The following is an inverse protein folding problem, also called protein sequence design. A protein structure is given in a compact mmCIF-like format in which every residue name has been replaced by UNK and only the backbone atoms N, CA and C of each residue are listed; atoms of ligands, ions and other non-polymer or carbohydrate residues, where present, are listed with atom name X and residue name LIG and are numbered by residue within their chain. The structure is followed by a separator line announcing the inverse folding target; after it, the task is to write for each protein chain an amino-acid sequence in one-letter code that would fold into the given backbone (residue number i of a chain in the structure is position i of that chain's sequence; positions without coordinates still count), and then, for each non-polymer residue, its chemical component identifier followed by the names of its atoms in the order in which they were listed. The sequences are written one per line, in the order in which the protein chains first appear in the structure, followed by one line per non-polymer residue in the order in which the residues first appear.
data_IF_355651017679
#
_entry.id   IF_355651017679
#
_cell.length_a   1.000
_cell.length_b   1.000
_cell.length_c   1.000
_cell.angle_alpha   90.00
_cell.angle_beta   90.00
_cell.angle_gamma   90.00
#
_symmetry.space_group_name_H-M   'P 1'
#
loop_
_entity.id
_entity.type
_entity.pdbx_description
1 polymer ?
#
# COMPACT_ATOMS: atom_id res chain seq x y z
N UNK A 1 -24.70 13.89 71.08
CA UNK A 1 -24.44 14.75 69.90
C UNK A 1 -23.90 13.61 68.90
N UNK A 2 -24.46 14.35 67.53
CA UNK A 2 -24.00 12.90 66.80
C UNK A 2 -22.68 13.65 65.79
N UNK A 3 -22.58 12.75 65.18
CA UNK A 3 -22.09 12.42 63.71
C UNK A 3 -21.40 10.61 63.35
N UNK A 4 -22.10 10.07 62.53
CA UNK A 4 -22.06 8.76 61.82
C UNK A 4 -21.44 9.24 60.66
N UNK A 5 -20.19 8.99 60.10
CA UNK A 5 -19.36 8.94 58.66
C UNK A 5 -18.64 7.98 58.60
N UNK A 6 -19.54 7.33 58.00
CA UNK A 6 -18.99 5.63 57.33
C UNK A 6 -18.23 6.18 55.95
N UNK A 7 -17.05 5.62 55.80
CA UNK A 7 -16.68 5.47 54.67
C UNK A 7 -15.28 4.76 54.57
N UNK A 8 -15.30 2.98 55.11
CA UNK A 8 -14.04 2.15 54.54
C UNK A 8 -14.47 1.52 53.21
N UNK A 9 -13.21 2.35 52.11
CA UNK A 9 -12.84 1.33 51.30
C UNK A 9 -11.69 1.67 51.06
N UNK A 10 -10.65 0.82 51.35
CA UNK A 10 -9.19 1.09 51.02
C UNK A 10 -9.01 1.47 49.93
N UNK A 11 -7.97 2.56 49.45
CA UNK A 11 -7.35 2.57 48.54
C UNK A 11 -5.60 1.78 48.75
N UNK A 12 -5.87 0.46 47.82
CA UNK A 12 -4.53 -0.17 47.82
C UNK A 12 -4.11 -0.03 46.44
N UNK A 13 -3.15 0.70 45.65
CA UNK A 13 -2.10 0.26 45.19
C UNK A 13 -3.03 -0.01 43.40
N UNK A 14 -2.36 1.05 42.37
CA UNK A 14 -1.49 1.08 41.63
C UNK A 14 -2.20 0.45 40.30
N UNK A 15 -2.20 1.49 39.24
CA UNK A 15 -1.75 2.08 37.66
C UNK A 15 -2.74 0.97 36.93
N UNK A 16 -3.17 1.89 35.92
CA UNK A 16 -2.65 1.38 34.39
C UNK A 16 -3.34 3.41 33.64
N UNK A 17 -2.48 4.07 34.08
CA UNK A 17 -3.26 5.27 32.47
C UNK A 17 -2.87 4.61 31.67
N UNK A 18 -4.31 3.96 30.87
CA UNK A 18 -4.36 3.98 29.56
C UNK A 18 -3.46 4.52 28.68
N UNK A 19 -2.32 4.53 28.23
CA UNK A 19 -1.28 4.98 27.34
C UNK A 19 -2.33 4.96 26.07
N UNK A 20 -2.81 6.20 25.36
CA UNK A 20 -3.57 6.54 24.50
C UNK A 20 -3.03 5.66 23.11
N UNK A 21 -4.07 4.90 22.82
CA UNK A 21 -3.34 3.91 21.84
C UNK A 21 -2.63 4.93 20.66
N UNK A 22 -0.97 4.67 20.67
CA UNK A 22 -0.19 4.91 19.91
C UNK A 22 -0.68 4.82 18.11
N UNK A 23 -1.31 5.52 16.97
CA UNK A 23 -1.58 5.49 15.74
C UNK A 23 -0.40 4.63 15.57
N UNK A 24 -0.68 3.68 14.77
CA UNK A 24 0.28 2.47 14.63
C UNK A 24 1.02 3.37 13.72
N UNK A 25 2.58 3.28 14.04
CA UNK A 25 3.50 4.23 12.97
C UNK A 25 2.82 3.93 11.84
N UNK A 26 2.97 4.76 10.79
CA UNK A 26 2.83 4.72 9.12
C UNK A 26 4.17 3.70 9.12
N UNK A 27 4.20 2.23 8.66
CA UNK A 27 5.44 1.75 8.27
C UNK A 27 6.19 2.86 7.76
N UNK A 28 7.27 3.89 8.09
CA UNK A 28 8.10 4.58 7.03
C UNK A 28 8.76 4.10 5.86
N UNK A 29 8.14 3.81 4.58
CA UNK A 29 8.56 3.48 3.70
C UNK A 29 9.77 4.40 3.50
N UNK A 30 10.82 3.54 3.25
CA UNK A 30 11.60 4.02 2.95
C UNK A 30 11.80 4.67 1.67
N UNK A 31 11.20 6.02 1.02
CA UNK A 31 11.41 6.43 -0.38
C UNK A 31 10.27 6.00 -1.23
N UNK A 32 10.13 4.94 -1.88
CA UNK A 32 8.56 4.86 -2.64
C UNK A 32 7.98 3.48 -2.26
N UNK A 33 6.44 3.63 -2.62
CA UNK A 33 5.60 2.61 -2.09
C UNK A 33 4.48 2.61 -3.26
N UNK A 34 3.68 1.48 -3.43
CA UNK A 34 2.46 1.59 -3.88
C UNK A 34 1.48 0.90 -3.13
N UNK A 35 0.18 1.44 -3.65
CA UNK A 35 -0.86 1.43 -3.15
C UNK A 35 -1.98 1.24 -4.34
N UNK A 36 -2.96 0.06 -4.46
CA UNK A 36 -2.28 -1.36 -3.79
C UNK A 36 -1.11 -2.27 -4.54
N UNK A 37 -0.39 -2.74 -3.74
CA UNK A 37 0.75 -3.29 -4.16
C UNK A 37 0.70 -4.77 -5.13
N UNK A 38 -0.62 -4.94 -5.47
CA UNK A 38 -1.15 -5.86 -6.38
C UNK A 38 -2.06 -5.79 -7.29
N UNK A 39 -2.50 -6.83 -8.02
CA UNK A 39 -3.90 -6.30 -8.80
C UNK A 39 -4.00 -7.70 -9.57
N UNK A 40 -5.26 -8.33 -10.02
CA UNK A 40 -5.40 -9.17 -10.89
C UNK A 40 -6.49 -8.44 -11.91
N UNK A 41 -5.97 -9.41 -13.40
CA UNK A 41 -6.84 -8.74 -14.49
C UNK A 41 -7.28 -9.96 -15.63
N UNK A 42 -8.32 -9.47 -15.76
CA UNK A 42 -8.05 -10.53 -16.93
C UNK A 42 -7.71 -9.92 -18.55
N UNK A 43 -7.17 -10.67 -19.87
CA UNK A 43 -6.38 -10.26 -21.00
C UNK A 43 -7.83 -9.32 -21.59
N UNK A 44 -7.59 -8.34 -22.07
CA UNK A 44 -7.90 -7.12 -22.75
C UNK A 44 -8.79 -6.20 -21.31
N UNK A 45 -8.37 -6.41 -19.89
CA UNK A 45 -8.40 -5.08 -19.25
C UNK A 45 -7.37 -4.51 -18.46
N UNK A 46 -7.85 -3.78 -17.67
CA UNK A 46 -6.82 -2.57 -16.97
C UNK A 46 -6.94 -3.04 -15.49
N UNK A 47 -5.59 -2.52 -14.70
CA UNK A 47 -5.82 -2.74 -13.19
C UNK A 47 -4.79 -1.65 -12.95
N UNK A 48 -5.01 -0.65 -11.64
CA UNK A 48 -4.01 0.86 -11.73
C UNK A 48 -3.44 0.46 -9.76
N UNK A 49 -2.43 1.05 -9.61
CA UNK A 49 -1.93 1.61 -8.51
C UNK A 49 -1.30 3.00 -8.48
N UNK A 50 -1.55 3.33 -7.40
CA UNK A 50 -1.11 4.64 -6.90
C UNK A 50 0.88 4.79 -6.14
N UNK A 51 1.58 4.74 -6.95
CA UNK A 51 2.85 5.11 -6.41
C UNK A 51 2.95 6.58 -5.91
N UNK A 52 3.22 6.29 -4.42
CA UNK A 52 3.30 7.47 -3.45
C UNK A 52 5.39 7.27 -3.38
N UNK A 53 5.52 8.67 -2.58
CA UNK A 53 6.85 9.00 -2.85
C UNK A 53 6.86 9.91 -1.58
N UNK A 54 8.11 10.09 -0.69
CA UNK A 54 8.11 11.13 0.54
C UNK A 54 8.85 11.99 -0.40
N UNK A 55 9.87 12.16 -1.36
CA UNK A 55 10.40 12.83 -1.83
C UNK A 55 9.80 13.54 -3.53
N UNK A 56 10.20 14.30 -3.98
CA UNK A 56 9.91 14.77 -5.31
C UNK A 56 10.76 13.24 -6.44
N UNK A 57 9.70 12.87 -7.12
CA UNK A 57 10.56 11.67 -8.04
C UNK A 57 10.63 12.50 -9.53
N UNK A 58 11.65 12.68 -9.89
CA UNK A 58 12.33 12.88 -11.28
C UNK A 58 12.40 12.23 -12.20
N UNK A 59 13.06 10.66 -11.96
CA UNK A 59 13.12 9.81 -12.73
C UNK A 59 12.57 8.60 -11.99
N UNK A 60 11.69 7.81 -12.92
CA UNK A 60 10.67 6.98 -12.48
C UNK A 60 11.22 5.52 -13.38
N UNK A 61 12.63 4.46 -13.14
CA UNK A 61 12.66 3.59 -14.34
C UNK A 61 11.48 2.08 -13.69
N UNK A 62 11.19 1.59 -14.80
CA UNK A 62 10.21 0.12 -14.53
C UNK A 62 10.93 -0.85 -15.08
N UNK A 63 10.93 -1.74 -14.12
CA UNK A 63 10.66 -3.31 -15.09
C UNK A 63 10.18 -4.45 -14.94
N UNK A 64 10.58 -5.72 -15.63
CA UNK A 64 9.65 -6.33 -14.91
C UNK A 64 8.44 -6.48 -15.71
N UNK A 65 7.67 -5.66 -16.54
CA UNK A 65 6.80 -6.03 -17.65
C UNK A 65 6.75 -7.21 -18.61
N UNK A 66 5.64 -7.74 -18.57
CA UNK A 66 5.52 -9.13 -19.50
C UNK A 66 5.11 -8.53 -20.97
N UNK A 67 5.37 -9.26 -22.07
CA UNK A 67 5.00 -9.35 -22.84
C UNK A 67 3.48 -9.01 -23.23
N UNK A 68 2.81 -7.90 -23.75
CA UNK A 68 1.66 -7.91 -24.08
C UNK A 68 0.91 -7.13 -22.61
N UNK A 69 1.36 -6.06 -21.64
CA UNK A 69 1.36 -5.23 -20.73
C UNK A 69 1.96 -3.97 -20.84
N UNK A 70 1.01 -3.01 -21.20
CA UNK A 70 1.06 -1.57 -21.44
C UNK A 70 1.14 -0.88 -19.78
N UNK A 71 1.73 0.29 -19.78
CA UNK A 71 1.75 0.94 -18.22
C UNK A 71 1.42 2.55 -18.91
N UNK A 72 0.25 3.47 -18.30
CA UNK A 72 0.28 4.76 -18.44
C UNK A 72 0.67 5.24 -17.56
N UNK A 73 1.16 5.99 -17.16
CA UNK A 73 1.59 7.29 -16.19
C UNK A 73 0.73 8.65 -15.97
N UNK A 74 0.25 8.80 -14.91
CA UNK A 74 -0.48 9.91 -14.96
C UNK A 74 0.01 10.96 -14.33
N UNK A 75 -0.52 12.22 -14.20
CA UNK A 75 0.03 13.30 -13.19
C UNK A 75 1.20 12.86 -12.26
N UNK A 76 1.92 13.87 -12.09
CA UNK A 76 3.13 14.19 -10.85
C UNK A 76 2.32 13.65 -9.89
N UNK A 77 1.32 14.26 -9.09
CA UNK A 77 0.99 13.71 -7.40
C UNK A 77 -0.55 13.91 -7.50
N UNK A 78 -1.24 12.63 -7.27
CA UNK A 78 -0.32 11.62 -6.98
C UNK A 78 0.23 10.92 -8.48
N UNK A 79 1.37 9.90 -8.49
CA UNK A 79 1.56 9.22 -9.78
C UNK A 79 0.27 8.35 -9.60
N UNK A 80 -0.51 7.80 -10.67
CA UNK A 80 -1.17 6.92 -10.84
C UNK A 80 -0.65 6.03 -12.09
N UNK A 81 -0.48 4.65 -11.66
CA UNK A 81 -0.02 3.93 -12.75
C UNK A 81 -1.05 3.18 -12.89
N UNK A 82 -1.60 2.81 -14.45
CA UNK A 82 -2.21 2.06 -14.74
C UNK A 82 -1.79 1.02 -15.62
N UNK A 83 -2.34 -0.10 -15.71
CA UNK A 83 -1.53 -1.56 -16.29
C UNK A 83 -2.85 -2.44 -17.47
N UNK A 84 -2.45 -1.74 -18.99
CA UNK A 84 -3.22 -2.20 -19.81
C UNK A 84 -2.77 -3.91 -20.39
N UNK A 85 -3.67 -4.59 -20.13
CA UNK A 85 -3.02 -6.34 -20.38
C UNK A 85 -3.93 -6.27 -21.84
N UNK A 86 -3.23 -6.47 -23.20
CA UNK A 86 -3.25 -7.19 -24.20
C UNK A 86 -4.50 -8.62 -24.17
N UNK A 87 -5.47 -8.35 -25.27
CA UNK A 87 -6.24 -10.06 -25.13
C UNK A 87 -4.84 -11.22 -25.42
N UNK A 88 -3.91 -11.05 -25.98
CA UNK A 88 -3.06 -11.91 -26.12
C UNK A 88 -2.03 -12.31 -25.31
N UNK A 89 -2.23 -11.20 -23.69
CA UNK A 89 -1.06 -11.56 -22.48
C UNK A 89 -1.50 -13.04 -22.50
N UNK A 90 -0.26 -13.46 -21.56
CA UNK A 90 -0.26 -14.70 -20.96
C UNK A 90 -0.76 -14.67 -19.47
N UNK A 91 -1.06 -15.27 -19.30
CA UNK A 91 -1.67 -16.02 -18.26
C UNK A 91 -0.31 -16.21 -16.78
N UNK A 92 -0.80 -15.52 -15.49
CA UNK A 92 0.33 -15.82 -15.08
C UNK A 92 0.50 -14.88 -13.78
N UNK A 93 1.47 -14.99 -12.86
CA UNK A 93 1.99 -13.70 -11.85
C UNK A 93 3.00 -13.32 -12.36
N UNK A 94 3.37 -12.16 -12.25
CA UNK A 94 4.15 -11.04 -12.97
C UNK A 94 4.35 -9.70 -11.61
N UNK A 95 5.75 -9.65 -11.88
CA UNK A 95 6.53 -8.93 -10.45
C UNK A 95 6.83 -7.70 -11.60
N UNK A 96 6.45 -6.83 -11.07
CA UNK A 96 6.96 -5.51 -11.89
C UNK A 96 7.74 -4.39 -10.55
N UNK A 97 8.87 -3.76 -11.12
CA UNK A 97 9.56 -3.46 -10.13
C UNK A 97 9.87 -1.72 -10.65
N UNK A 98 9.35 -1.05 -9.83
CA UNK A 98 9.51 0.64 -10.12
C UNK A 98 10.54 1.02 -9.18
N UNK A 99 11.32 1.43 -9.76
CA UNK A 99 12.55 2.23 -8.89
C UNK A 99 12.50 3.51 -9.32
N UNK A 100 13.45 4.56 -7.87
CA UNK A 100 12.96 5.96 -7.92
C UNK A 100 13.88 6.74 -6.67
N UNK A 101 14.38 7.41 -6.96
CA UNK A 101 15.40 8.19 -5.15
C UNK A 101 16.39 7.15 -4.66
N UNK A 102 17.10 5.49 -5.52
CA UNK A 102 17.72 4.81 -4.72
C UNK A 102 16.63 4.14 -3.99
N UNK A 103 14.77 3.83 -4.06
CA UNK A 103 14.52 3.19 -3.25
C UNK A 103 13.53 2.56 -4.03
N UNK A 104 13.48 1.43 -4.32
CA UNK A 104 12.47 0.25 -4.86
C UNK A 104 11.08 0.03 -4.25
N UNK A 105 10.08 -0.16 -4.99
CA UNK A 105 8.80 -0.76 -4.91
C UNK A 105 8.32 -1.76 -6.17
N UNK A 106 7.43 -3.09 -5.46
CA UNK A 106 7.46 -3.66 -6.42
C UNK A 106 5.56 -3.57 -6.63
N UNK A 107 5.03 -4.30 -7.79
CA UNK A 107 3.81 -4.56 -7.69
C UNK A 107 3.87 -5.96 -8.37
N UNK A 108 2.65 -6.95 -7.74
CA UNK A 108 2.85 -8.01 -8.08
C UNK A 108 0.98 -7.66 -9.16
N UNK A 109 1.30 -8.37 -10.57
CA UNK A 109 0.76 -8.05 -11.32
C UNK A 109 -0.38 -9.68 -11.72
N UNK A 110 -1.65 -10.35 -11.57
CA UNK A 110 -2.05 -11.31 -11.65
C UNK A 110 -2.72 -11.22 -12.86
N UNK A 111 -2.05 -11.75 -14.66
CA UNK A 111 -3.30 -12.04 -15.33
C UNK A 111 -3.67 -13.37 -15.29
N UNK A 112 -5.21 -13.22 -15.10
CA UNK A 112 -5.94 -14.63 -15.23
C UNK A 112 -6.00 -15.01 -16.66
N UNK A 113 -6.60 -16.72 -16.31
CA UNK A 113 -7.05 -16.68 -18.11
C UNK A 113 -8.57 -15.98 -18.08
N UNK A 114 -8.70 -15.85 -19.31
CA UNK A 114 -10.18 -15.10 -19.82
C UNK A 114 -11.16 -16.29 -20.13
N UNK A 115 -12.10 -16.37 -18.89
CA UNK A 115 -13.35 -17.06 -19.02
C UNK A 115 -13.84 -16.54 -20.74
N UNK A 116 -13.37 -17.38 -21.72
CA UNK A 116 -14.48 -16.70 -23.08
C UNK A 116 -15.89 -16.94 -23.35
#
# INVERSE_FOLDING_TARGET
MATIAALVLGLGLTTTTADAATPARTAAHPGIWLTPTSGTVSPGGSTKTTLHSDEPVGLLTVSGAPPGVTMGLSNPDPIYVVFYVSPSAAAGLYVITFSANGSSAKYRLIITTGDD
#
